data_IF_272037977973
#
_entry.id   IF_272037977973
#
_cell.length_a   1.000
_cell.length_b   1.000
_cell.length_c   1.000
_cell.angle_alpha   90.00
_cell.angle_beta   90.00
_cell.angle_gamma   90.00
#
_symmetry.space_group_name_H-M   'P 1'
#
loop_
_entity.id
_entity.type
_entity.pdbx_description
1 polymer ?
#
# COMPACT_ATOMS: atom_id res chain seq x y z
N UNK A 1 34.05 31.20 37.75
CA UNK A 1 32.59 31.26 37.79
C UNK A 1 32.02 30.88 36.34
N UNK A 2 32.95 31.78 35.26
CA UNK A 2 32.05 31.88 33.60
C UNK A 2 32.46 30.19 32.82
N UNK A 3 32.99 29.05 33.15
CA UNK A 3 33.63 27.77 32.36
C UNK A 3 32.26 27.04 32.78
N UNK A 4 31.85 26.63 34.24
CA UNK A 4 30.73 26.34 34.53
C UNK A 4 29.23 26.44 34.37
N UNK A 5 29.12 27.58 33.34
CA UNK A 5 27.77 28.24 33.01
C UNK A 5 27.52 27.68 31.59
N UNK A 6 29.16 27.97 30.65
CA UNK A 6 28.88 26.94 29.21
C UNK A 6 28.92 25.42 29.28
N UNK A 7 28.97 25.01 30.06
CA UNK A 7 29.11 23.62 30.05
C UNK A 7 27.83 23.03 30.26
N UNK A 8 27.08 23.72 31.42
CA UNK A 8 25.36 23.26 31.56
C UNK A 8 24.45 23.83 30.75
N UNK A 9 24.84 25.05 29.83
CA UNK A 9 24.29 25.33 28.34
C UNK A 9 24.37 24.82 26.75
N UNK A 10 25.21 23.64 27.44
CA UNK A 10 26.26 22.59 26.21
C UNK A 10 25.22 21.45 26.30
N UNK A 11 25.01 21.03 27.71
CA UNK A 11 23.91 19.61 28.19
C UNK A 11 22.79 20.01 28.17
N UNK A 12 22.67 21.76 28.52
CA UNK A 12 20.58 21.99 28.00
C UNK A 12 20.29 21.93 26.64
N UNK A 13 21.32 22.11 25.83
CA UNK A 13 20.89 22.12 24.29
C UNK A 13 21.01 20.63 23.67
N UNK A 14 21.50 19.45 24.27
CA UNK A 14 21.55 18.42 23.32
C UNK A 14 20.44 17.39 24.38
N UNK A 15 19.75 18.11 25.17
CA UNK A 15 18.47 17.30 25.48
C UNK A 15 17.15 17.79 24.85
N UNK A 16 17.11 18.85 23.71
CA UNK A 16 15.82 19.21 23.74
C UNK A 16 15.56 18.95 21.45
N UNK A 17 16.59 17.48 21.46
CA UNK A 17 15.40 17.34 20.37
C UNK A 17 15.31 15.66 20.42
N UNK A 18 14.13 15.41 20.97
CA UNK A 18 12.91 14.89 20.60
C UNK A 18 12.41 14.90 19.78
N UNK A 19 13.43 14.47 18.54
CA UNK A 19 12.54 14.62 16.96
C UNK A 19 11.04 14.26 17.37
N UNK A 20 9.68 15.04 17.06
CA UNK A 20 8.73 14.51 16.99
C UNK A 20 8.57 13.62 16.25
N UNK A 21 8.01 12.54 16.92
CA UNK A 21 7.78 10.97 16.17
C UNK A 21 6.54 11.43 14.82
N UNK A 22 7.32 10.59 13.61
CA UNK A 22 6.92 10.77 12.40
C UNK A 22 5.45 10.69 12.42
N UNK A 23 4.58 11.37 11.01
CA UNK A 23 3.09 10.67 11.25
C UNK A 23 3.29 8.66 11.12
N UNK A 24 3.82 8.36 10.00
CA UNK A 24 4.50 7.12 9.66
C UNK A 24 4.51 6.03 11.03
N UNK A 25 5.50 6.43 11.78
CA UNK A 25 6.03 6.11 12.72
C UNK A 25 4.49 5.91 14.21
N UNK A 26 4.10 7.24 14.24
CA UNK A 26 2.59 6.76 14.68
C UNK A 26 1.35 5.98 14.75
N UNK A 27 1.35 5.79 12.97
CA UNK A 27 0.62 4.69 12.26
C UNK A 27 1.32 3.45 12.20
N UNK A 28 3.02 3.15 12.21
CA UNK A 28 3.05 2.08 12.96
C UNK A 28 2.72 1.19 13.63
N UNK A 29 2.87 2.22 14.74
CA UNK A 29 3.19 1.65 16.33
C UNK A 29 1.12 1.32 16.46
N UNK A 30 0.30 1.95 15.81
CA UNK A 30 -0.84 1.45 15.97
C UNK A 30 -1.56 0.57 15.12
N UNK A 31 -0.34 0.15 14.18
CA UNK A 31 -0.97 -0.75 13.29
C UNK A 31 0.04 -1.99 13.84
N UNK A 32 0.62 -2.01 14.81
CA UNK A 32 1.50 -3.38 15.41
C UNK A 32 0.61 -3.73 16.56
N UNK A 33 0.09 -2.54 17.39
CA UNK A 33 -0.21 -2.98 19.05
C UNK A 33 -1.69 -3.35 18.50
N UNK A 34 -1.65 -4.63 19.58
CA UNK A 34 -2.78 -5.59 19.32
C UNK A 34 -4.22 -4.89 20.51
N UNK A 35 -3.83 -4.02 21.12
CA UNK A 35 -4.60 -3.18 22.38
C UNK A 35 -4.94 -2.09 21.62
N UNK A 36 -4.66 -1.36 20.48
CA UNK A 36 -4.96 -0.48 20.10
C UNK A 36 -6.23 0.18 19.41
N UNK A 37 -6.93 1.17 20.05
CA UNK A 37 -8.44 1.52 19.88
C UNK A 37 -8.50 2.18 18.11
N UNK A 38 -7.64 2.49 17.34
CA UNK A 38 -7.11 3.90 16.52
C UNK A 38 -7.84 2.89 15.44
N UNK A 39 -8.66 3.74 14.61
CA UNK A 39 -9.64 3.52 13.73
C UNK A 39 -8.87 3.85 12.62
N UNK A 40 -8.15 2.76 11.48
CA UNK A 40 -7.47 3.46 10.35
C UNK A 40 -8.61 3.58 9.28
N UNK A 41 -8.44 5.06 8.53
CA UNK A 41 -9.32 5.58 7.25
C UNK A 41 -8.38 5.36 6.30
N UNK A 42 -9.21 4.21 5.62
CA UNK A 42 -8.37 3.46 4.22
C UNK A 42 -9.20 4.40 3.14
N UNK A 43 -8.58 4.74 2.29
CA UNK A 43 -9.03 5.08 1.32
C UNK A 43 -8.97 4.48 0.07
N UNK A 44 -10.00 3.48 -0.37
CA UNK A 44 -10.22 2.53 -1.50
C UNK A 44 -9.75 3.40 -2.55
N UNK A 45 -8.82 2.88 -3.36
CA UNK A 45 -8.15 3.29 -4.86
C UNK A 45 -7.95 5.18 -5.05
N UNK A 46 -7.85 5.41 -3.84
CA UNK A 46 -7.19 6.88 -3.40
C UNK A 46 -8.62 7.34 -3.36
N UNK A 47 -8.40 8.96 -3.39
CA UNK A 47 -9.81 10.02 -3.86
C UNK A 47 -10.36 9.98 -5.08
N UNK A 48 -11.06 8.52 -5.29
CA UNK A 48 -11.70 8.66 -6.74
C UNK A 48 -12.92 9.54 -6.82
N UNK A 49 -13.33 10.49 -5.99
CA UNK A 49 -14.63 11.01 -6.36
C UNK A 49 -13.95 12.24 -7.30
N UNK A 50 -13.02 13.06 -6.42
CA UNK A 50 -12.21 14.07 -7.00
C UNK A 50 -11.13 13.90 -8.01
N UNK A 51 -10.63 12.51 -8.38
CA UNK A 51 -9.79 12.17 -9.39
C UNK A 51 -9.57 10.79 -10.13
N UNK A 52 -9.16 10.59 -10.82
CA UNK A 52 -9.27 9.15 -11.43
C UNK A 52 -8.98 8.09 -10.30
N UNK A 53 -9.20 6.78 -10.70
CA UNK A 53 -8.98 5.78 -9.14
C UNK A 53 -7.74 5.38 -9.77
N UNK A 54 -6.99 4.88 -8.73
CA UNK A 54 -5.59 4.36 -9.03
C UNK A 54 -4.27 5.38 -9.65
N UNK A 55 -5.02 6.58 -9.54
CA UNK A 55 -3.72 7.90 -10.13
C UNK A 55 -3.21 8.42 -9.03
N UNK A 56 -1.93 8.88 -9.42
CA UNK A 56 -0.69 9.99 -8.72
C UNK A 56 -2.06 10.74 -7.97
N UNK A 57 -2.99 11.62 -8.24
CA UNK A 57 -3.63 12.18 -7.83
C UNK A 57 -4.36 12.23 -6.96
N UNK A 58 -5.21 10.79 -7.07
CA UNK A 58 -6.00 10.21 -6.17
C UNK A 58 -4.79 10.01 -4.68
N UNK A 59 -4.17 9.53 -4.93
CA UNK A 59 -2.99 9.20 -3.92
C UNK A 59 -2.73 10.83 -3.11
N UNK A 60 -2.40 11.69 -4.02
CA UNK A 60 -2.11 12.76 -3.16
C UNK A 60 -3.81 13.49 -2.36
N UNK A 61 -4.62 14.01 -2.98
CA UNK A 61 -5.80 14.00 -2.30
C UNK A 61 -6.07 13.05 -1.13
N UNK A 62 -5.85 12.00 -1.30
CA UNK A 62 -5.89 11.15 0.05
C UNK A 62 -5.28 11.37 0.73
N UNK A 63 -3.81 11.70 0.90
CA UNK A 63 -3.12 12.11 2.05
C UNK A 63 -3.54 13.51 2.28
N UNK A 64 -3.40 14.67 1.35
CA UNK A 64 -4.16 15.91 1.94
C UNK A 64 -5.34 15.61 2.37
N UNK A 65 -6.17 14.82 2.48
CA UNK A 65 -7.40 14.45 3.36
C UNK A 65 -7.36 14.00 4.70
N UNK A 66 -5.87 13.46 4.87
CA UNK A 66 -5.75 13.37 6.17
C UNK A 66 -5.77 11.26 6.13
N UNK A 67 -5.88 10.65 5.10
CA UNK A 67 -6.06 9.37 5.34
C UNK A 67 -4.82 8.66 5.55
N UNK A 68 -5.07 7.62 6.33
CA UNK A 68 -3.85 6.62 7.25
C UNK A 68 -3.23 5.93 5.97
N UNK A 69 -4.18 5.25 5.05
CA UNK A 69 -4.06 4.43 4.50
C UNK A 69 -4.84 4.19 2.63
N UNK A 70 -4.00 4.62 2.01
CA UNK A 70 -4.28 4.29 0.67
C UNK A 70 -4.46 2.66 0.19
N UNK A 71 -5.62 2.04 -0.27
CA UNK A 71 -5.44 1.15 -1.10
C UNK A 71 -5.44 1.13 -2.64
N UNK A 72 -4.87 0.43 -2.87
CA UNK A 72 -4.43 0.36 -4.63
C UNK A 72 -4.56 -0.73 -5.42
N UNK A 73 -5.02 -1.29 -6.75
CA UNK A 73 -5.18 -2.17 -6.95
C UNK A 73 -4.00 -2.60 -8.35
N UNK A 74 -3.54 -3.46 -8.56
CA UNK A 74 -2.23 -3.57 -9.50
C UNK A 74 -2.49 -4.64 -10.13
N UNK A 75 -2.26 -4.41 -11.75
CA UNK A 75 -2.18 -5.22 -12.96
C UNK A 75 -0.74 -5.24 -13.77
N UNK A 76 -0.48 -6.71 -14.41
CA UNK A 76 0.53 -7.32 -14.61
C UNK A 76 0.87 -6.88 -16.08
N UNK A 77 1.87 -6.09 -16.70
CA UNK A 77 1.97 -5.52 -17.67
C UNK A 77 2.65 -7.03 -18.70
N UNK A 78 3.02 -6.38 -20.15
CA UNK A 78 3.32 -7.60 -20.99
C UNK A 78 5.01 -8.00 -20.82
N UNK A 79 5.69 -6.70 -20.38
CA UNK A 79 6.74 -6.48 -20.08
C UNK A 79 7.41 -6.86 -18.49
N UNK A 80 6.29 -7.65 -17.43
CA UNK A 80 6.43 -7.93 -16.45
C UNK A 80 6.45 -6.94 -15.34
N UNK A 81 6.16 -5.54 -16.14
CA UNK A 81 6.24 -4.50 -15.29
C UNK A 81 4.72 -4.70 -14.32
N UNK A 82 4.55 -3.83 -13.19
CA UNK A 82 3.38 -3.38 -13.00
C UNK A 82 2.25 -2.22 -12.77
N UNK A 83 1.38 -1.68 -12.90
CA UNK A 83 0.26 -0.46 -12.64
C UNK A 83 -0.64 -0.56 -11.90
N UNK A 84 -1.03 0.67 -11.55
CA UNK A 84 -2.09 1.11 -10.69
C UNK A 84 -3.15 0.52 -11.21
N UNK A 85 -4.57 -0.29 -11.23
CA UNK A 85 -5.59 -0.37 -12.22
C UNK A 85 -6.26 -1.14 -11.66
N UNK A 86 -7.19 -1.52 -11.56
CA UNK A 86 -8.53 -1.71 -11.02
C UNK A 86 -8.94 -3.47 -11.93
N UNK A 87 -9.46 -3.04 -13.25
CA UNK A 87 -9.55 -3.99 -14.14
C UNK A 87 -8.62 -4.65 -15.13
N UNK A 88 -8.42 -5.86 -15.37
CA UNK A 88 -7.62 -6.32 -16.38
C UNK A 88 -7.67 -5.92 -17.80
N UNK A 89 -8.52 -4.47 -17.72
CA UNK A 89 -8.65 -4.19 -19.38
C UNK A 89 -8.77 -2.43 -19.32
N UNK A 90 -8.63 -1.52 -19.99
CA UNK A 90 -8.40 -0.54 -20.37
C UNK A 90 -9.20 0.53 -20.22
N UNK A 91 -10.48 -0.35 -20.52
CA UNK A 91 -11.57 0.10 -21.56
C UNK A 91 -12.74 1.11 -20.21
N UNK A 92 -12.66 0.81 -19.12
CA UNK A 92 -13.13 1.75 -18.39
C UNK A 92 -12.91 3.11 -17.89
N UNK A 93 -11.78 2.58 -17.40
CA UNK A 93 -10.64 3.90 -16.47
C UNK A 93 -9.78 4.40 -17.01
N UNK A 94 -9.60 3.64 -18.52
CA UNK A 94 -8.76 4.98 -19.88
C UNK A 94 -9.01 5.39 -20.64
N UNK A 95 -8.55 6.04 -21.36
CA UNK A 95 -8.39 5.97 -23.14
C UNK A 95 -8.06 5.29 -24.08
N UNK A 96 -7.56 4.37 -23.12
CA UNK A 96 -6.94 2.54 -23.83
C UNK A 96 -7.97 1.63 -24.20
N UNK A 97 -7.84 0.62 -25.12
CA UNK A 97 -8.60 -0.65 -25.03
C UNK A 97 -8.15 -2.16 -24.96
N UNK A 98 -8.78 -2.85 -24.82
CA UNK A 98 -8.02 -4.20 -24.82
C UNK A 98 -7.51 -4.44 -23.26
N UNK A 99 -7.21 -6.20 -22.95
CA UNK A 99 -6.45 -6.19 -22.02
C UNK A 99 -4.90 -5.73 -21.53
N UNK A 100 -4.62 -5.20 -20.53
CA UNK A 100 -3.36 -4.83 -19.81
C UNK A 100 -2.14 -5.72 -20.26
N UNK A 101 -2.09 -6.71 -20.09
CA UNK A 101 -1.39 -7.89 -20.46
C UNK A 101 -1.04 -7.30 -22.02
N UNK A 102 -1.51 -7.24 -22.65
CA UNK A 102 -0.74 -7.08 -24.07
C UNK A 102 -0.04 -5.72 -24.37
N UNK A 103 0.19 -5.25 -23.16
CA UNK A 103 0.45 -3.67 -23.44
C UNK A 103 1.95 -3.43 -22.73
N UNK A 104 3.06 -3.51 -23.11
CA UNK A 104 4.45 -3.01 -22.29
C UNK A 104 3.93 -1.56 -21.28
N UNK A 105 4.71 -1.91 -20.25
CA UNK A 105 4.39 -0.21 -19.00
C UNK A 105 4.71 1.16 -19.53
N UNK A 106 5.59 1.50 -21.00
CA UNK A 106 5.63 2.03 -21.45
C UNK A 106 4.86 2.57 -22.84
N UNK A 107 4.03 1.42 -23.15
CA UNK A 107 3.03 1.85 -23.95
C UNK A 107 1.85 2.14 -23.32
N UNK A 108 1.40 1.84 -22.13
CA UNK A 108 0.56 2.00 -21.57
C UNK A 108 0.58 3.82 -20.86
N UNK A 109 1.55 4.34 -20.94
CA UNK A 109 1.89 5.84 -20.96
C UNK A 109 0.92 6.92 -22.03
N UNK A 110 1.05 6.13 -23.15
CA UNK A 110 0.10 6.84 -24.21
C UNK A 110 -1.44 7.06 -23.73
N UNK A 111 -1.98 6.19 -23.08
CA UNK A 111 -3.26 6.46 -22.28
C UNK A 111 -3.05 7.79 -21.01
N UNK A 112 -4.59 8.28 -21.56
CA UNK A 112 -4.85 9.23 -19.91
C UNK A 112 -5.47 8.58 -19.22
N UNK A 113 -6.23 8.28 -18.13
CA UNK A 113 -6.99 8.22 -17.07
C UNK A 113 -8.23 8.94 -17.19
N UNK A 114 -9.55 8.10 -17.07
CA UNK A 114 -10.63 9.18 -16.69
C UNK A 114 -11.17 9.39 -15.55
N UNK A 115 -12.17 9.99 -15.36
CA UNK A 115 -12.28 10.39 -13.89
C UNK A 115 -13.56 9.56 -13.84
N UNK A 116 -14.06 9.53 -12.76
CA UNK A 116 -15.64 8.20 -12.38
C UNK A 116 -16.85 8.51 -13.09
N UNK A 117 -16.64 9.59 -13.57
CA UNK A 117 -17.76 10.15 -14.79
C UNK A 117 -17.31 9.68 -16.10
N UNK A 118 -16.51 9.61 -16.33
CA UNK A 118 -15.75 9.34 -17.48
C UNK A 118 -15.23 9.96 -18.12
N UNK A 119 -15.06 11.58 -17.71
CA UNK A 119 -14.39 12.45 -18.80
C UNK A 119 -12.86 12.26 -18.65
N UNK A 120 -12.37 12.05 -19.79
CA UNK A 120 -10.68 11.93 -19.76
C UNK A 120 -9.85 13.45 -19.07
N UNK A 121 -8.99 12.78 -18.55
CA UNK A 121 -8.08 13.78 -17.75
C UNK A 121 -6.78 14.22 -18.52
N UNK A 122 -5.56 14.53 -17.75
CA UNK A 122 -4.52 14.88 -18.25
C UNK A 122 -3.28 13.58 -17.54
N UNK A 123 -4.43 12.80 -16.71
CA UNK A 123 -3.03 11.94 -15.77
C UNK A 123 -3.12 10.65 -16.63
N UNK A 124 -1.77 10.54 -16.66
CA UNK A 124 -1.30 8.85 -17.14
C UNK A 124 -1.17 7.99 -15.97
N UNK A 125 -1.34 6.30 -16.98
CA UNK A 125 -1.42 5.34 -16.18
C UNK A 125 -0.43 5.02 -15.09
N UNK A 126 -0.23 5.31 -13.62
CA UNK A 126 1.07 5.08 -13.01
C UNK A 126 1.40 3.64 -13.00
N UNK A 127 2.86 3.54 -12.83
CA UNK A 127 3.56 2.28 -12.67
C UNK A 127 3.32 2.40 -10.62
N UNK A 128 3.37 0.81 -10.13
CA UNK A 128 3.58 0.31 -9.35
C UNK A 128 4.81 1.10 -7.97
N UNK A 129 5.95 1.29 -9.07
CA UNK A 129 6.98 2.27 -8.23
C UNK A 129 6.87 3.77 -7.81
N UNK A 130 5.54 4.41 -9.17
CA UNK A 130 5.76 5.71 -8.86
C UNK A 130 4.47 5.99 -8.03
N UNK A 131 3.89 5.14 -7.73
CA UNK A 131 2.58 5.02 -6.88
C UNK A 131 3.55 4.83 -5.50
N UNK A 132 4.12 4.09 -5.16
CA UNK A 132 4.74 3.67 -3.99
C UNK A 132 5.64 4.72 -3.50
N UNK A 133 6.48 5.71 -4.36
CA UNK A 133 7.35 6.28 -4.19
C UNK A 133 6.39 8.13 -4.14
N UNK A 134 5.32 7.85 -4.36
CA UNK A 134 4.15 9.24 -3.57
C UNK A 134 3.67 8.79 -2.57
N UNK A 135 3.92 7.68 -2.57
CA UNK A 135 3.20 7.54 -1.03
C UNK A 135 4.18 7.65 -0.02
N UNK A 136 5.44 7.21 -0.13
CA UNK A 136 6.60 7.04 0.86
C UNK A 136 6.34 7.95 1.95
N UNK A 137 7.06 7.41 3.35
CA UNK A 137 6.48 8.36 4.10
C UNK A 137 5.61 9.39 4.69
N UNK A 138 4.73 9.18 4.00
CA UNK A 138 3.73 10.42 4.25
C UNK A 138 1.88 8.88 4.52
N UNK A 139 2.03 8.25 3.91
CA UNK A 139 0.41 7.24 3.82
C UNK A 139 1.43 5.79 4.14
N UNK A 140 0.82 5.09 4.86
CA UNK A 140 0.08 3.53 4.45
C UNK A 140 -0.32 2.96 2.90
N UNK A 141 0.23 2.10 2.67
CA UNK A 141 -0.10 1.24 1.23
C UNK A 141 -0.87 -0.22 1.44
N UNK A 142 -2.20 0.22 1.20
CA UNK A 142 -2.67 -1.55 0.92
C UNK A 142 -2.79 -2.35 -0.20
N UNK A 143 -2.05 -3.06 -0.96
CA UNK A 143 -1.76 -3.31 -2.36
C UNK A 143 -3.08 -4.60 -2.81
N UNK A 144 -3.88 -3.90 -3.25
CA UNK A 144 -5.05 -4.83 -3.37
C UNK A 144 -4.55 -6.32 -4.68
N UNK A 145 -4.95 -7.77 -4.70
CA UNK A 145 -4.30 -8.32 -5.68
C UNK A 145 -2.60 -8.75 -5.58
N UNK A 146 -1.82 -7.71 -4.75
CA UNK A 146 -0.84 -7.96 -4.72
C UNK A 146 -0.21 -9.95 -4.01
N UNK A 147 -1.05 -10.20 -3.30
CA UNK A 147 -0.92 -11.84 -3.26
C UNK A 147 -0.68 -12.40 -4.13
N UNK A 148 -1.40 -12.29 -5.44
CA UNK A 148 -0.80 -13.21 -6.34
C UNK A 148 0.58 -12.80 -7.02
N UNK A 149 1.37 -11.95 -6.76
CA UNK A 149 2.40 -11.50 -7.28
C UNK A 149 3.70 -11.22 -6.06
N UNK A 150 3.33 -11.69 -4.90
CA UNK A 150 4.81 -11.54 -3.86
C UNK A 150 5.89 -11.25 -4.44
N UNK A 151 6.32 -12.40 -5.19
CA UNK A 151 7.57 -12.40 -5.40
C UNK A 151 8.31 -11.21 -6.25
N UNK A 152 7.19 -11.53 -7.03
CA UNK A 152 7.77 -10.13 -8.62
C UNK A 152 7.29 -8.71 -7.86
N UNK A 153 6.61 -8.49 -6.91
CA UNK A 153 6.49 -7.22 -6.10
C UNK A 153 7.67 -6.99 -5.09
N UNK A 154 7.65 -7.35 -4.51
CA UNK A 154 9.13 -7.55 -3.11
C UNK A 154 10.12 -6.65 -3.80
N UNK A 155 10.90 -6.83 -4.49
CA UNK A 155 12.02 -6.03 -5.45
C UNK A 155 11.63 -4.46 -5.31
N UNK A 156 10.38 -4.41 -6.29
CA UNK A 156 10.01 -3.31 -6.41
C UNK A 156 9.30 -2.12 -4.98
N UNK A 157 8.58 -2.93 -3.88
CA UNK A 157 8.41 -2.27 -2.76
C UNK A 157 10.09 -1.92 -1.99
N UNK A 158 10.98 -2.92 -2.29
CA UNK A 158 12.50 -2.52 -1.49
C UNK A 158 13.36 -1.77 -2.18
N UNK A 159 12.84 -1.79 -3.71
CA UNK A 159 14.09 -0.54 -4.36
C UNK A 159 13.34 0.55 -3.30
N UNK A 160 11.75 0.45 -2.97
CA UNK A 160 11.30 1.66 -3.11
C UNK A 160 11.87 2.36 -1.25
N UNK A 161 12.48 1.34 -0.45
CA UNK A 161 12.25 1.33 1.11
C UNK A 161 11.68 1.67 1.64
N UNK A 162 10.08 0.69 1.26
CA UNK A 162 8.85 1.06 1.59
C UNK A 162 8.51 -0.15 2.56
N UNK A 163 9.16 -1.61 2.78
CA UNK A 163 8.69 -3.02 3.33
C UNK A 163 7.41 -2.67 4.36
N UNK A 164 7.85 -1.89 5.62
CA UNK A 164 7.58 -1.71 6.71
C UNK A 164 5.80 -0.91 6.43
N UNK A 165 5.61 0.16 5.47
CA UNK A 165 4.59 1.26 5.18
C UNK A 165 3.42 0.43 4.08
N UNK A 166 4.35 -1.21 3.47
CA UNK A 166 3.11 -1.69 2.36
C UNK A 166 2.62 -2.74 2.61
N UNK A 167 1.37 -2.90 2.82
CA UNK A 167 0.44 -4.25 3.71
C UNK A 167 0.01 -4.64 1.92
N UNK A 168 0.57 -6.23 2.00
CA UNK A 168 -0.02 -7.04 0.83
C UNK A 168 -1.17 -7.78 0.85
N UNK A 169 -2.21 -7.83 0.05
CA UNK A 169 -3.52 -8.30 0.64
C UNK A 169 -3.36 -9.48 -0.66
N UNK A 170 -4.52 -10.53 0.23
CA UNK A 170 -4.63 -11.62 -1.06
C UNK A 170 -4.90 -13.13 -0.39
N UNK A 171 -5.41 -13.81 -1.32
CA UNK A 171 -5.49 -15.45 -1.18
C UNK A 171 -4.75 -16.47 -0.81
N UNK A 172 -3.70 -16.46 -0.45
CA UNK A 172 -2.48 -17.50 -0.09
C UNK A 172 -3.11 -18.04 1.11
N UNK A 173 -2.63 -19.54 1.29
CA UNK A 173 -2.57 -20.14 2.37
C UNK A 173 -1.64 -19.37 3.33
N UNK A 174 -1.28 -19.85 4.06
CA UNK A 174 -0.20 -19.15 4.62
C UNK A 174 1.04 -20.14 4.24
N UNK A 175 1.10 -21.28 4.00
CA UNK A 175 2.68 -21.88 3.82
C UNK A 175 3.30 -21.07 2.23
N UNK A 176 1.83 -21.27 1.20
CA UNK A 176 2.29 -20.10 0.01
C UNK A 176 2.83 -18.97 0.39
N UNK A 177 2.19 -18.17 1.82
CA UNK A 177 2.83 -16.67 1.84
C UNK A 177 4.19 -16.77 2.58
N UNK A 178 4.04 -17.77 3.27
CA UNK A 178 5.83 -18.52 4.33
C UNK A 178 6.87 -18.38 2.81
N UNK A 179 6.10 -18.91 2.12
CA UNK A 179 7.19 -19.90 0.79
C UNK A 179 7.39 -18.61 -0.15
N UNK A 180 6.87 -17.19 -0.55
CA UNK A 180 6.73 -16.33 -1.24
C UNK A 180 7.44 -15.33 -0.79
N UNK A 181 7.02 -15.06 1.00
CA UNK A 181 8.06 -14.29 1.40
C UNK A 181 9.82 -14.44 2.09
N UNK A 182 9.76 -15.62 2.30
CA UNK A 182 11.09 -16.31 2.87
C UNK A 182 11.49 -15.77 3.96
N UNK A 183 12.46 -15.38 3.78
CA UNK A 183 13.02 -15.38 5.30
C UNK A 183 12.90 -13.45 5.94
N UNK A 184 11.43 -12.97 5.22
CA UNK A 184 11.46 -11.44 4.89
C UNK A 184 10.23 -11.62 5.97
N UNK A 185 10.53 -11.01 7.56
CA UNK A 185 9.79 -11.32 8.75
C UNK A 185 9.48 -9.43 8.97
N UNK A 186 9.55 -8.71 8.23
CA UNK A 186 9.36 -7.19 7.78
C UNK A 186 7.88 -6.82 7.13
N UNK A 187 7.57 -7.95 6.02
CA UNK A 187 6.34 -7.69 5.22
C UNK A 187 5.58 -7.91 6.39
N UNK A 188 4.22 -7.04 5.51
CA UNK A 188 3.02 -7.00 6.11
C UNK A 188 1.77 -7.76 5.32
N UNK A 189 1.05 -8.49 5.83
CA UNK A 189 0.15 -9.17 4.57
C UNK A 189 -1.26 -9.27 5.79
N UNK A 190 -2.12 -9.32 4.42
CA UNK A 190 -3.86 -9.27 4.86
C UNK A 190 -4.29 -10.07 4.21
N UNK A 191 -4.78 -11.07 4.88
CA UNK A 191 -5.76 -12.58 4.44
C UNK A 191 -6.99 -12.17 4.21
N UNK A 192 -7.55 -12.44 2.95
CA UNK A 192 -9.02 -12.00 2.87
C UNK A 192 -9.84 -13.08 3.17
N UNK A 193 -10.60 -13.13 4.03
CA UNK A 193 -11.42 -14.23 4.14
C UNK A 193 -13.05 -13.94 4.37
N UNK A 194 -13.28 -14.96 3.52
CA UNK A 194 -14.74 -14.97 2.86
C UNK A 194 -15.70 -15.68 4.16
N UNK A 195 -16.44 -14.84 5.31
CA UNK A 195 -17.10 -15.49 6.41
C UNK A 195 -18.14 -16.90 5.73
N UNK A 196 -18.60 -16.70 4.36
CA UNK A 196 -19.65 -18.00 4.11
C UNK A 196 -18.91 -19.02 3.17
N UNK A 197 -17.20 -19.03 3.46
CA UNK A 197 -16.84 -19.97 2.89
C UNK A 197 -16.03 -20.82 4.24
N UNK A 198 -16.50 -22.36 4.61
CA UNK A 198 -15.44 -23.03 5.21
C UNK A 198 -14.21 -23.01 5.21
N UNK A 199 -13.32 -23.11 4.64
CA UNK A 199 -12.66 -23.32 3.59
C UNK A 199 -11.43 -22.19 3.90
N UNK A 200 -12.25 -20.49 4.02
CA UNK A 200 -11.75 -19.35 4.28
C UNK A 200 -11.84 -19.70 5.70
N UNK A 201 -12.42 -19.90 6.48
CA UNK A 201 -12.67 -19.60 8.38
C UNK A 201 -11.33 -20.60 8.20
N UNK A 202 -11.51 -22.03 8.04
CA UNK A 202 -10.41 -22.91 8.52
C UNK A 202 -9.10 -21.96 8.33
N UNK A 203 -8.65 -21.35 6.92
CA UNK A 203 -7.35 -21.18 6.34
C UNK A 203 -7.16 -20.08 7.93
N UNK A 204 -8.37 -19.02 8.28
CA UNK A 204 -7.54 -17.96 9.21
C UNK A 204 -6.89 -19.00 10.35
N UNK A 205 -7.56 -20.17 11.40
CA UNK A 205 -6.66 -21.03 12.23
C UNK A 205 -5.23 -21.14 11.61
N UNK A 206 -4.98 -21.75 10.77
CA UNK A 206 -3.22 -21.61 10.42
C UNK A 206 -2.68 -20.06 10.59
N UNK A 207 -3.08 -19.06 9.77
CA UNK A 207 -2.63 -17.75 10.13
C UNK A 207 -2.77 -17.61 11.25
N UNK A 208 -3.62 -17.83 11.98
CA UNK A 208 -3.40 -17.31 13.41
C UNK A 208 -2.05 -17.99 14.33
N UNK A 209 -2.04 -19.63 13.75
CA UNK A 209 -1.12 -20.29 14.50
C UNK A 209 0.47 -19.91 13.95
N UNK A 210 0.73 -19.65 12.25
CA UNK A 210 1.88 -20.15 11.89
C UNK A 210 2.95 -19.27 11.33
N UNK A 211 1.57 -17.84 10.84
CA UNK A 211 2.04 -16.87 10.64
C UNK A 211 1.34 -15.54 10.91
N UNK A 212 1.64 -14.66 11.83
CA UNK A 212 0.30 -13.83 12.47
C UNK A 212 0.40 -12.23 11.14
N UNK A 213 -1.07 -12.51 10.57
CA UNK A 213 -1.04 -11.51 9.73
C UNK A 213 -1.45 -9.98 10.81
N UNK A 214 -0.84 -9.19 10.08
CA UNK A 214 -1.30 -7.88 10.52
C UNK A 214 -2.40 -7.61 10.83
N UNK A 215 -3.59 -7.71 9.77
CA UNK A 215 -5.15 -7.58 9.71
C UNK A 215 -5.52 -8.48 8.86
N UNK A 216 -6.87 -8.62 8.82
CA UNK A 216 -7.39 -9.44 8.31
C UNK A 216 -8.55 -8.25 7.77
N UNK A 217 -8.99 -9.03 6.31
CA UNK A 217 -10.04 -8.38 5.10
C UNK A 217 -11.19 -9.42 5.21
N UNK A 218 -12.21 -8.87 5.88
CA UNK A 218 -13.34 -9.80 6.35
C UNK A 218 -14.72 -9.33 5.25
N UNK A 219 -14.77 -10.61 4.56
CA UNK A 219 -16.11 -9.83 3.57
C UNK A 219 -17.24 -10.73 4.28
N UNK A 220 -18.27 -10.54 3.95
CA UNK A 220 -19.59 -10.75 4.29
C UNK A 220 -20.18 -11.12 2.68
N UNK A 221 -21.74 -11.31 3.00
CA UNK A 221 -22.86 -11.86 1.74
C UNK A 221 -23.50 -10.52 2.11
#
# INVERSE_FOLDING_TARGET
MTRKIIFLLSVLLVSLSAEAESRIDKLLRNLHDKNSQYVFVIAHRGDWRNAPENSIQCIENAIAMGADMVELDIQQTKDNNFICMHDATLDRTSTGKGAIKNYTATELKQFVLKSGNGIKTRRSIPTLEEALMTCKDRILVNIDKGGTYIKEILPIIRKCGMEKQVVIKGRYPVEKVQEEYGNNTDMLYMPIIHLWKEEDIKATESFIKDFTPIAYELCFK
#
